data_IF_218628764017
#
_entry.id   IF_218628764017
#
_cell.length_a   1.000
_cell.length_b   1.000
_cell.length_c   1.000
_cell.angle_alpha   90.00
_cell.angle_beta   90.00
_cell.angle_gamma   90.00
#
_symmetry.space_group_name_H-M   'P 1'
#
loop_
_entity.id
_entity.type
_entity.pdbx_description
1 polymer ?
#
# COMPACT_ATOMS: atom_id res chain seq x y z
N UNK A 1 11.97 -2.54 -9.88
CA UNK A 1 12.04 -1.84 -9.09
C UNK A 1 12.15 -3.22 -7.19
N UNK A 2 13.72 -2.63 -6.73
CA UNK A 2 14.20 -3.26 -5.47
C UNK A 2 13.63 -3.09 -4.41
N UNK A 3 13.68 -4.11 -3.69
CA UNK A 3 12.58 -4.24 -2.32
C UNK A 3 12.99 -3.32 -1.23
N UNK A 4 14.70 -3.36 -1.06
CA UNK A 4 15.38 -1.85 -0.53
C UNK A 4 14.65 -0.49 -0.79
N UNK A 5 14.43 -0.27 -2.12
CA UNK A 5 14.11 1.31 -2.61
C UNK A 5 12.62 1.33 -2.11
N UNK A 6 11.88 -0.19 -2.41
CA UNK A 6 10.55 0.45 -1.35
C UNK A 6 10.31 0.55 0.26
N UNK A 7 11.28 0.14 0.41
CA UNK A 7 11.50 0.22 2.37
C UNK A 7 11.88 1.41 2.67
N UNK A 8 13.00 1.81 1.79
CA UNK A 8 13.36 2.92 2.33
C UNK A 8 12.00 4.20 1.65
N UNK A 9 11.35 3.88 0.68
CA UNK A 9 10.38 5.11 0.34
C UNK A 9 8.63 5.33 1.31
N UNK A 10 8.58 4.26 1.99
CA UNK A 10 7.76 3.73 3.09
C UNK A 10 8.39 4.27 4.19
N UNK A 11 9.45 4.54 4.31
CA UNK A 11 10.13 4.55 5.62
C UNK A 11 10.40 3.49 6.72
N UNK A 12 10.43 2.35 6.37
CA UNK A 12 11.18 1.25 6.42
C UNK A 12 12.54 1.14 6.45
N UNK A 13 13.31 0.50 7.24
CA UNK A 13 14.39 0.15 8.05
C UNK A 13 14.51 -0.93 6.87
N UNK A 14 15.57 -1.02 6.34
CA UNK A 14 15.89 -2.08 5.81
C UNK A 14 16.82 -3.50 6.29
N UNK A 15 16.19 -4.48 6.58
CA UNK A 15 16.39 -5.81 7.11
C UNK A 15 15.82 -7.05 6.62
N UNK A 16 16.60 -8.00 6.96
CA UNK A 16 15.85 -9.30 6.63
C UNK A 16 14.35 -9.63 6.87
N UNK A 17 14.14 -9.05 8.14
CA UNK A 17 12.33 -9.13 8.57
C UNK A 17 11.59 -8.05 8.02
N UNK A 18 12.16 -6.98 7.29
CA UNK A 18 11.16 -6.67 6.73
C UNK A 18 11.18 -6.59 5.44
N UNK A 19 12.21 -7.08 4.83
CA UNK A 19 12.53 -7.82 3.38
C UNK A 19 11.84 -8.62 3.06
N UNK A 20 11.48 -9.90 4.18
CA UNK A 20 10.83 -11.44 3.64
C UNK A 20 9.62 -10.90 4.24
N UNK A 21 8.86 -9.82 5.00
CA UNK A 21 7.52 -9.35 4.96
C UNK A 21 7.04 -9.03 3.48
N UNK A 22 7.44 -7.88 2.97
CA UNK A 22 7.37 -7.65 1.87
C UNK A 22 7.34 -8.90 0.51
N UNK A 23 8.54 -9.59 0.41
CA UNK A 23 8.18 -10.93 -0.30
C UNK A 23 6.95 -12.08 -0.01
N UNK A 24 6.77 -11.83 1.67
CA UNK A 24 5.23 -12.49 1.88
C UNK A 24 4.00 -11.82 1.34
N UNK A 25 4.12 -10.31 1.42
CA UNK A 25 2.82 -9.71 1.04
C UNK A 25 2.95 -9.91 -0.59
N UNK A 26 3.95 -9.98 -1.58
CA UNK A 26 3.98 -9.93 -2.90
C UNK A 26 3.58 -11.22 -3.10
N UNK A 27 3.56 -12.50 -2.67
CA UNK A 27 3.49 -13.80 -3.04
C UNK A 27 1.84 -14.02 -2.61
N UNK A 28 1.44 -12.99 -1.64
CA UNK A 28 0.14 -13.39 -1.41
C UNK A 28 -0.62 -12.71 -2.27
N UNK A 29 -0.31 -11.37 -2.73
CA UNK A 29 -0.93 -10.35 -3.52
C UNK A 29 -0.68 -10.55 -5.01
N UNK A 30 -1.36 -11.06 -5.34
CA UNK A 30 -1.19 -10.91 -7.40
C UNK A 30 -1.33 -9.70 -7.56
N UNK A 31 0.16 -9.70 -8.55
CA UNK A 31 0.06 -8.45 -9.83
C UNK A 31 0.33 -7.09 -8.94
N UNK A 32 0.71 -7.19 -7.80
CA UNK A 32 1.29 -5.66 -7.30
C UNK A 32 2.53 -5.35 -7.75
N UNK A 33 2.34 -4.39 -8.45
CA UNK A 33 3.81 -3.19 -8.99
C UNK A 33 3.86 -2.18 -7.84
N UNK A 34 5.37 -2.86 -7.20
CA UNK A 34 5.93 -1.97 -6.25
C UNK A 34 6.08 -0.32 -6.60
N UNK A 35 6.09 -0.40 -7.93
CA UNK A 35 6.23 1.44 -8.44
C UNK A 35 4.99 2.13 -7.73
N UNK A 36 3.99 1.37 -8.03
CA UNK A 36 2.39 2.06 -8.15
C UNK A 36 2.13 1.98 -6.88
N UNK A 37 2.68 1.41 -5.86
CA UNK A 37 2.50 1.42 -4.84
C UNK A 37 3.29 2.75 -3.95
N UNK A 38 4.40 2.78 -4.50
CA UNK A 38 4.88 4.64 -4.11
C UNK A 38 4.39 5.34 -4.35
N UNK A 39 4.07 5.58 -5.79
CA UNK A 39 3.53 6.53 -6.47
C UNK A 39 2.12 6.65 -5.86
N UNK A 40 1.64 5.43 -5.31
CA UNK A 40 0.16 6.09 -4.28
C UNK A 40 0.30 6.68 -3.15
N UNK A 41 1.68 6.08 -2.71
CA UNK A 41 1.96 7.02 -1.12
C UNK A 41 2.12 8.25 -1.24
N UNK A 42 3.06 8.42 -2.49
CA UNK A 42 3.08 9.78 -2.58
C UNK A 42 1.78 10.68 -2.74
N UNK A 43 1.02 10.06 -3.74
CA UNK A 43 -0.34 10.83 -4.04
C UNK A 43 -1.08 11.24 -2.34
N UNK A 44 -1.13 10.18 -1.29
CA UNK A 44 -1.34 10.35 -0.09
C UNK A 44 -0.72 10.91 0.68
N UNK A 45 0.37 11.42 0.71
CA UNK A 45 1.24 12.00 1.88
C UNK A 45 1.22 13.43 2.02
N UNK A 46 0.56 14.78 1.14
CA UNK A 46 -0.06 15.38 1.21
C UNK A 46 -1.83 15.66 1.48
N UNK A 47 -1.93 14.25 1.48
CA UNK A 47 -3.80 14.06 1.95
C UNK A 47 -3.49 13.90 3.37
N UNK A 48 -2.05 13.54 4.33
CA UNK A 48 -2.53 13.24 5.54
C UNK A 48 -2.33 11.44 5.43
N UNK A 49 -1.95 10.85 4.04
CA UNK A 49 -2.43 9.65 4.01
C UNK A 49 -1.03 8.73 3.90
N UNK A 50 -1.21 7.14 3.87
CA UNK A 50 0.55 6.82 3.37
C UNK A 50 -0.04 5.18 3.35
N UNK A 51 1.09 4.66 2.85
CA UNK A 51 0.54 3.27 2.80
C UNK A 51 2.00 2.54 3.57
N UNK A 52 1.46 1.52 4.29
CA UNK A 52 2.45 0.62 5.21
C UNK A 52 2.08 -0.97 4.73
N UNK A 53 3.15 -1.54 5.38
CA UNK A 53 2.66 -3.27 5.79
C UNK A 53 2.10 -3.39 6.75
N UNK A 54 0.90 -4.38 6.90
CA UNK A 54 -0.30 -4.77 7.36
C UNK A 54 0.74 -5.69 8.60
N UNK A 55 0.68 -5.19 9.88
CA UNK A 55 1.12 -6.29 10.74
C UNK A 55 0.37 -7.30 11.46
N UNK A 56 -0.70 -7.88 10.62
CA UNK A 56 -1.20 -8.51 11.08
C UNK A 56 -2.07 -9.64 9.93
N UNK A 57 -1.76 -9.54 8.65
CA UNK A 57 -1.68 -10.05 7.45
C UNK A 57 -0.90 -9.81 6.51
N UNK A 58 -0.59 -10.24 5.05
CA UNK A 58 0.45 -10.40 4.62
C UNK A 58 0.05 -9.74 3.29
N UNK A 59 -0.09 -8.07 3.82
CA UNK A 59 -1.20 -7.17 2.66
C UNK A 59 0.34 -5.98 3.16
N UNK A 60 -0.31 -5.11 2.02
CA UNK A 60 -0.06 -3.84 2.22
C UNK A 60 -1.46 -2.56 2.82
N UNK A 61 -0.96 -2.25 3.50
CA UNK A 61 -2.45 -0.83 4.14
C UNK A 61 -2.21 0.32 3.75
N UNK A 62 -3.28 1.01 3.79
CA UNK A 62 -3.66 2.38 3.86
C UNK A 62 -3.86 2.61 4.83
N UNK A 63 -3.10 3.89 5.63
CA UNK A 63 -3.77 4.46 6.45
C UNK A 63 -4.02 5.97 6.41
N UNK A 64 -5.37 6.17 6.11
CA UNK A 64 -5.91 7.92 5.89
C UNK A 64 -5.81 8.36 7.36
N UNK A 65 -4.61 8.51 7.98
CA UNK A 65 -4.98 9.60 9.11
C UNK A 65 -5.38 11.34 9.22
N UNK A 66 -5.37 11.75 7.74
CA UNK A 66 -6.66 13.05 7.08
C UNK A 66 -7.44 12.49 7.05
N UNK A 67 -8.18 13.81 8.03
CA UNK A 67 -9.73 13.58 7.56
C UNK A 67 -9.81 14.58 6.24
N UNK A 68 -9.39 14.73 5.74
CA UNK A 68 -8.90 15.67 4.28
C UNK A 68 -10.05 14.70 3.57
N UNK A 69 -10.92 15.46 2.73
CA UNK A 69 -11.78 14.60 1.62
C UNK A 69 -11.12 14.78 0.58
N UNK A 70 -11.20 13.33 -0.14
CA UNK A 70 -10.03 13.36 -1.56
C UNK A 70 -8.85 12.23 -1.26
N UNK A 71 -8.73 11.36 0.00
CA UNK A 71 -8.21 10.78 -0.04
C UNK A 71 -8.81 9.19 -0.13
N UNK A 72 -10.12 8.96 -0.50
CA UNK A 72 -10.68 8.07 -0.62
C UNK A 72 -11.14 7.56 -1.99
N UNK A 73 -10.89 9.62 -2.85
CA UNK A 73 -10.96 9.14 -4.54
C UNK A 73 -9.68 9.01 -4.55
N UNK A 74 -8.50 9.34 -4.41
CA UNK A 74 -7.30 8.71 -4.84
C UNK A 74 -6.85 7.48 -5.16
N UNK A 75 -7.28 6.90 -3.51
CA UNK A 75 -6.98 5.27 -3.44
C UNK A 75 -8.32 4.39 -4.59
N UNK A 76 -9.49 5.14 -4.78
CA UNK A 76 -10.16 4.34 -5.61
C UNK A 76 -10.01 4.28 -6.94
N UNK A 77 -9.30 5.67 -7.38
CA UNK A 77 -9.09 5.87 -8.70
C UNK A 77 -7.53 5.01 -9.06
N UNK A 78 -6.80 5.15 -8.16
CA UNK A 78 -5.53 4.00 -8.26
C UNK A 78 -5.73 2.36 -8.80
N UNK A 79 -6.67 2.28 -7.49
CA UNK A 79 -6.99 0.50 -7.55
C UNK A 79 -7.89 0.33 -8.51
N UNK A 80 -8.59 0.93 -9.22
CA UNK A 80 -9.13 1.38 -10.88
C UNK A 80 -7.76 1.12 -11.90
N UNK A 81 -7.25 2.14 -11.90
CA UNK A 81 -6.30 2.35 -13.11
C UNK A 81 -5.07 1.21 -12.94
N UNK A 82 -4.72 0.41 -11.51
CA UNK A 82 -3.83 -0.52 -11.43
C UNK A 82 -4.49 -1.81 -11.54
N UNK A 83 -6.21 -2.17 -11.41
CA UNK A 83 -6.82 -3.54 -11.26
C UNK A 83 -6.39 -4.24 -10.32
N UNK A 84 -6.56 -3.28 -9.26
CA UNK A 84 -6.25 -3.70 -7.80
C UNK A 84 -7.36 -3.79 -6.73
N UNK A 85 -7.85 -4.96 -6.10
CA UNK A 85 -9.01 -5.10 -5.08
C UNK A 85 -8.57 -4.27 -4.02
N UNK A 86 -9.18 -3.17 -3.57
CA UNK A 86 -9.29 -3.21 -1.87
C UNK A 86 -10.20 -3.14 -0.82
N UNK A 87 -9.92 -4.08 0.07
CA UNK A 87 -10.31 -3.99 1.21
C UNK A 87 -10.43 -3.02 2.40
N UNK A 88 -12.23 -2.35 2.54
CA UNK A 88 -11.94 -1.63 3.72
C UNK A 88 -11.97 -2.37 4.90
N UNK A 89 -11.08 -2.28 5.98
CA UNK A 89 -11.25 -2.56 7.25
C UNK A 89 -12.05 -1.83 8.26
N UNK A 90 -11.87 -0.41 8.26
CA UNK A 90 -12.26 0.49 8.59
C UNK A 90 -12.57 1.68 8.52
N UNK A 91 -12.70 2.91 9.07
CA UNK A 91 -12.68 4.24 8.07
C UNK A 91 -11.39 4.58 7.99
N UNK A 92 -10.45 4.61 8.19
CA UNK A 92 -9.00 5.05 7.54
C UNK A 92 -8.47 4.23 7.66
N UNK A 93 -8.37 2.79 7.56
CA UNK A 93 -7.66 1.69 7.19
C UNK A 93 -8.37 0.68 5.62
N UNK A 94 -7.56 0.53 4.70
CA UNK A 94 -7.57 0.02 3.81
C UNK A 94 -6.72 -1.01 3.61
N UNK A 95 -6.98 -2.18 2.99
CA UNK A 95 -5.80 -3.43 2.42
C UNK A 95 -5.92 -3.47 1.18
N UNK A 96 -4.75 -3.92 0.57
CA UNK A 96 -4.53 -3.88 -0.97
C UNK A 96 -4.51 -5.21 -1.09
N UNK A 97 -5.35 -6.16 -1.55
CA UNK A 97 -5.22 -7.68 -2.30
C UNK A 97 -4.89 -8.09 -3.11
N UNK A 98 -4.15 -7.56 -4.10
CA UNK A 98 -4.07 -7.79 -5.47
C UNK A 98 -5.02 -7.97 -6.82
N UNK A 99 -4.87 -8.44 -7.73
CA UNK A 99 -5.33 -8.25 -8.90
C UNK A 99 -7.04 -8.50 -8.30
N UNK A 100 -7.41 -7.76 -9.33
CA UNK A 100 -8.99 -7.74 -9.68
C UNK A 100 -9.33 -9.15 -11.00
N UNK A 101 -9.85 -10.27 -10.35
CA UNK A 101 -10.05 -11.35 -11.34
C UNK A 101 -11.30 -11.49 -11.84
#
# INVERSE_FOLDING_TARGET
>A
MEISALLNQLGYNENDATAAQVKRILNNCDGLNLSSIITLNDHLKPLGGFVAMSGSEDVFKIKNAGKMPGALNVIENWAEKNKINIKRVNETTHYILGKNI
#
